data_IF_592357651461
#
_entry.id   IF_592357651461
#
_cell.length_a   1.000
_cell.length_b   1.000
_cell.length_c   1.000
_cell.angle_alpha   90.00
_cell.angle_beta   90.00
_cell.angle_gamma   90.00
#
_symmetry.space_group_name_H-M   'P 1'
#
loop_
_entity.id
_entity.type
_entity.pdbx_description
1 polymer ?
#
# COMPACT_ATOMS: atom_id res chain seq x y z
N UNK A 1 -8.10 24.31 24.30
CA UNK A 1 -9.44 23.26 24.71
C UNK A 1 -8.48 22.22 25.64
N UNK A 2 -9.32 21.48 26.66
CA UNK A 2 -9.05 20.55 27.04
C UNK A 2 -9.53 19.00 26.15
N UNK A 3 -9.50 18.36 26.46
CA UNK A 3 -9.58 16.76 25.43
C UNK A 3 -9.26 15.67 26.61
N UNK A 4 -9.73 14.62 27.35
CA UNK A 4 -9.73 13.63 27.90
C UNK A 4 -8.77 14.45 29.19
N UNK A 5 -7.56 13.82 29.12
CA UNK A 5 -5.88 14.10 30.21
C UNK A 5 -4.99 15.35 28.68
N UNK A 6 -5.66 15.41 27.58
CA UNK A 6 -4.49 16.34 27.21
C UNK A 6 -5.58 17.91 27.10
N UNK A 7 -4.32 18.48 26.84
CA UNK A 7 -4.74 20.22 26.96
C UNK A 7 -4.25 20.61 25.40
N UNK A 8 -4.66 21.00 24.50
CA UNK A 8 -4.62 21.47 23.32
C UNK A 8 -4.49 22.91 22.81
N UNK A 9 -3.52 23.39 22.50
CA UNK A 9 -3.34 24.68 21.91
C UNK A 9 -3.34 24.93 20.70
N UNK A 10 -4.42 25.49 20.07
CA UNK A 10 -4.36 25.77 18.42
C UNK A 10 -4.55 27.61 18.40
N UNK A 11 -3.30 27.71 17.34
CA UNK A 11 -3.28 29.30 16.84
C UNK A 11 -3.02 28.60 15.24
N UNK A 12 -4.05 30.78 14.94
CA UNK A 12 -3.80 30.28 13.05
C UNK A 12 -2.48 30.22 12.78
N UNK A 13 -2.14 29.85 11.54
CA UNK A 13 -0.95 29.22 10.73
C UNK A 13 -0.61 30.83 10.41
N UNK A 14 -1.36 31.88 10.21
CA UNK A 14 -0.64 33.14 9.76
C UNK A 14 -0.87 33.25 8.19
N UNK A 15 -1.01 31.90 7.51
CA UNK A 15 -0.85 31.76 5.73
C UNK A 15 -1.88 32.86 5.34
N UNK A 16 -1.11 33.82 4.25
CA UNK A 16 -1.75 34.65 3.38
C UNK A 16 -2.28 33.70 2.29
N UNK A 17 -2.39 32.89 1.76
CA UNK A 17 -3.17 31.83 0.86
C UNK A 17 -4.32 31.79 0.75
N UNK A 18 -4.89 32.07 0.03
CA UNK A 18 -6.63 31.98 0.04
C UNK A 18 -7.04 30.46 0.32
N UNK A 19 -6.39 29.57 0.19
CA UNK A 19 -6.73 27.84 0.05
C UNK A 19 -6.27 27.40 1.98
N UNK A 20 -5.02 28.38 2.63
CA UNK A 20 -5.02 28.23 4.07
C UNK A 20 -4.88 29.25 4.65
N UNK A 21 -5.97 30.20 4.39
CA UNK A 21 -5.56 31.29 5.51
C UNK A 21 -6.74 31.44 6.77
N UNK A 22 -7.39 30.27 6.85
CA UNK A 22 -7.74 29.46 8.12
C UNK A 22 -6.79 28.14 8.51
N UNK A 23 -6.16 27.85 8.37
CA UNK A 23 -5.42 26.30 8.64
C UNK A 23 -5.36 27.05 10.25
N UNK A 24 -5.44 25.81 11.29
CA UNK A 24 -4.94 26.24 12.50
C UNK A 24 -3.95 24.91 12.95
N UNK A 25 -2.54 24.99 13.54
CA UNK A 25 -1.69 24.88 14.06
C UNK A 25 -2.03 24.25 15.89
N UNK A 26 -2.19 22.93 16.00
CA UNK A 26 -2.26 22.47 17.10
C UNK A 26 -1.05 21.75 17.74
N UNK A 27 -1.03 22.49 19.09
CA UNK A 27 -0.01 21.52 19.86
C UNK A 27 -0.51 20.77 21.06
N UNK A 28 -0.05 19.46 21.08
CA UNK A 28 -1.17 18.59 21.96
C UNK A 28 0.08 18.30 23.47
N UNK A 29 -0.48 18.91 24.66
CA UNK A 29 0.44 18.80 26.08
C UNK A 29 -0.72 17.79 26.92
N UNK A 30 0.27 16.68 27.12
CA UNK A 30 -0.17 15.95 28.62
C UNK A 30 0.61 16.31 29.83
N UNK A 31 -0.24 16.79 31.18
CA UNK A 31 0.26 17.39 32.72
C UNK A 31 -0.05 15.53 33.05
N UNK A 32 1.27 15.04 33.42
CA UNK A 32 1.53 14.25 33.99
C UNK A 32 0.62 14.14 35.88
N UNK A 33 0.39 13.14 36.24
CA UNK A 33 0.21 13.68 37.69
C UNK A 33 1.07 14.23 38.56
N UNK A 34 2.60 13.57 38.25
CA UNK A 34 3.45 13.97 38.80
C UNK A 34 4.27 15.05 38.80
N UNK A 35 3.90 15.18 37.64
CA UNK A 35 5.17 16.81 36.88
C UNK A 35 4.60 18.10 36.96
N UNK A 36 5.36 19.01 37.27
CA UNK A 36 5.06 20.45 37.39
C UNK A 36 4.55 21.11 36.09
N UNK A 37 5.40 20.46 34.98
CA UNK A 37 5.14 21.01 33.44
C UNK A 37 4.31 20.46 32.73
N UNK A 38 3.56 20.81 31.69
CA UNK A 38 3.26 19.98 30.75
C UNK A 38 3.81 19.65 29.38
N UNK A 39 4.00 18.09 29.37
CA UNK A 39 4.79 17.83 28.42
C UNK A 39 4.38 18.02 26.98
N UNK A 40 4.76 18.34 26.04
CA UNK A 40 4.33 18.53 24.53
C UNK A 40 4.56 17.03 23.84
N UNK A 41 3.41 16.65 23.53
CA UNK A 41 3.46 15.05 23.22
C UNK A 41 3.52 15.10 21.44
N UNK A 42 3.28 15.66 21.03
CA UNK A 42 2.74 16.24 19.27
C UNK A 42 2.10 17.45 19.12
N UNK A 43 2.33 17.76 17.63
CA UNK A 43 1.77 18.78 16.50
C UNK A 43 0.94 18.75 15.46
N UNK A 44 0.00 18.69 15.27
CA UNK A 44 -0.60 18.93 13.61
C UNK A 44 -1.53 20.16 12.79
N UNK A 45 -1.71 19.64 11.90
CA UNK A 45 -2.32 21.40 11.35
C UNK A 45 -3.64 20.73 10.43
N UNK A 46 -4.70 21.14 11.11
CA UNK A 46 -6.02 21.22 10.25
C UNK A 46 -6.10 22.24 8.84
N UNK A 47 -6.40 22.19 7.83
CA UNK A 47 -6.91 22.54 7.04
C UNK A 47 -7.90 23.22 7.42
N UNK A 48 -8.18 24.79 6.75
CA UNK A 48 -9.44 25.78 7.18
C UNK A 48 -10.60 24.68 6.17
N UNK A 49 -10.03 24.16 4.79
CA UNK A 49 -11.72 23.22 4.20
C UNK A 49 -11.96 22.43 5.10
N UNK A 50 -11.06 21.65 5.96
CA UNK A 50 -11.88 20.40 7.29
C UNK A 50 -12.34 21.12 8.23
N UNK A 51 -12.09 22.32 8.48
CA UNK A 51 -12.85 23.28 9.95
C UNK A 51 -14.26 23.62 9.27
N UNK A 52 -14.46 23.95 8.18
CA UNK A 52 -15.64 24.43 7.85
C UNK A 52 -16.05 23.21 7.75
N UNK A 53 -16.08 21.95 6.64
CA UNK A 53 -16.71 20.81 6.90
C UNK A 53 -17.00 20.30 8.23
N UNK A 54 -16.25 19.75 9.26
CA UNK A 54 -16.62 19.91 11.04
C UNK A 54 -17.04 20.77 11.58
N UNK A 55 -17.60 22.15 10.90
CA UNK A 55 -18.36 23.45 11.27
C UNK A 55 -17.87 23.82 12.35
N UNK A 56 -16.34 23.89 13.55
CA UNK A 56 -15.73 24.27 13.91
C UNK A 56 -14.47 24.00 14.19
N UNK A 57 -13.09 24.75 14.61
CA UNK A 57 -11.86 24.41 15.14
C UNK A 57 -12.13 23.38 16.33
N UNK A 58 -13.11 23.56 17.45
CA UNK A 58 -12.88 22.32 18.22
C UNK A 58 -13.35 21.13 17.71
N UNK A 59 -14.54 20.92 17.23
CA UNK A 59 -15.18 19.80 16.66
C UNK A 59 -14.21 18.90 15.61
N UNK A 60 -13.40 19.90 14.55
CA UNK A 60 -12.06 19.40 13.95
C UNK A 60 -11.03 18.75 14.48
N UNK A 61 -10.68 19.81 15.80
CA UNK A 61 -9.41 19.51 16.44
C UNK A 61 -10.36 18.01 17.30
N UNK A 62 -11.45 18.06 17.76
CA UNK A 62 -11.93 16.87 18.22
C UNK A 62 -11.76 15.69 17.59
N UNK A 63 -12.16 15.64 16.81
CA UNK A 63 -11.73 14.52 15.20
C UNK A 63 -10.96 14.43 14.96
N UNK A 64 -9.88 14.85 14.74
CA UNK A 64 -8.09 14.24 14.86
C UNK A 64 -8.04 14.05 16.27
N UNK A 65 -8.33 14.61 17.45
CA UNK A 65 -7.72 14.03 18.44
C UNK A 65 -8.39 12.56 18.68
N UNK A 66 -9.94 12.33 18.00
CA UNK A 66 -10.33 10.55 18.10
C UNK A 66 -9.01 9.83 16.48
N UNK A 67 -8.61 10.74 15.57
CA UNK A 67 -7.61 9.79 15.05
C UNK A 67 -6.55 9.31 15.27
N UNK A 68 -6.14 9.80 16.50
CA UNK A 68 -5.58 8.94 17.34
C UNK A 68 -6.20 7.71 17.96
N UNK A 69 -6.66 7.00 17.76
CA UNK A 69 -7.66 5.99 18.17
C UNK A 69 -7.28 5.60 19.34
N UNK A 70 -8.11 6.01 20.65
CA UNK A 70 -7.75 6.18 22.14
C UNK A 70 -7.82 4.73 22.56
N UNK A 71 -8.07 3.60 21.99
CA UNK A 71 -8.66 2.60 22.49
C UNK A 71 -7.66 1.57 20.91
N UNK A 72 -6.56 1.55 20.26
CA UNK A 72 -5.52 1.03 19.98
C UNK A 72 -5.09 -0.45 21.39
N UNK A 73 -5.47 -1.20 20.97
CA UNK A 73 -5.11 -2.10 22.17
C UNK A 73 -3.70 -2.45 21.87
N UNK A 74 -2.78 -2.46 23.11
CA UNK A 74 -1.24 -3.04 22.84
C UNK A 74 -0.63 -4.02 21.80
N UNK A 75 -1.51 -5.08 22.03
CA UNK A 75 -1.90 -6.23 21.32
C UNK A 75 -1.90 -5.74 19.97
N UNK A 76 -2.46 -5.12 19.35
CA UNK A 76 -3.39 -4.87 17.67
C UNK A 76 -1.72 -4.43 17.71
N UNK A 77 -1.62 -3.41 17.85
CA UNK A 77 -0.05 -3.16 17.62
C UNK A 77 1.34 -3.60 17.40
N UNK A 78 1.34 -4.35 18.25
CA UNK A 78 2.25 -5.79 18.73
C UNK A 78 1.92 -6.70 17.66
N UNK A 79 0.63 -7.28 17.29
CA UNK A 79 0.37 -8.12 16.35
C UNK A 79 0.53 -7.59 14.97
N UNK A 80 0.24 -6.18 14.71
CA UNK A 80 0.57 -5.80 13.23
C UNK A 80 2.20 -5.82 12.84
N UNK A 81 2.85 -5.08 13.77
CA UNK A 81 4.50 -5.68 13.86
C UNK A 81 4.34 -6.90 13.28
N UNK A 82 4.23 -7.99 13.90
CA UNK A 82 4.44 -9.34 13.39
C UNK A 82 3.86 -9.54 12.75
N UNK A 83 2.95 -9.38 12.08
CA UNK A 83 2.39 -9.63 10.52
C UNK A 83 3.46 -8.68 9.37
N UNK A 84 4.08 -7.61 9.94
CA UNK A 84 5.06 -6.75 9.20
C UNK A 84 5.90 -7.55 8.87
N UNK A 85 6.40 -8.52 9.77
CA UNK A 85 8.04 -9.30 9.83
C UNK A 85 7.38 -10.58 9.29
N UNK A 86 6.14 -11.31 9.27
CA UNK A 86 6.32 -12.29 8.77
C UNK A 86 5.84 -12.08 7.01
N UNK A 87 5.44 -10.80 6.78
CA UNK A 87 5.33 -10.04 5.08
C UNK A 87 6.16 -10.14 4.40
N UNK A 88 7.49 -9.37 5.12
CA UNK A 88 8.82 -9.38 4.66
C UNK A 88 9.47 -10.39 4.70
N UNK A 89 9.70 -11.34 5.20
CA UNK A 89 10.22 -12.99 4.97
C UNK A 89 9.50 -13.51 4.06
N UNK A 90 8.14 -13.69 4.29
CA UNK A 90 7.22 -14.60 2.98
C UNK A 90 7.64 -13.70 1.94
N UNK A 91 7.26 -11.99 1.58
CA UNK A 91 7.74 -11.63 0.34
C UNK A 91 9.64 -11.85 -0.21
N UNK A 92 10.11 -12.22 0.53
CA UNK A 92 11.48 -12.58 0.33
C UNK A 92 11.80 -13.85 -0.13
N UNK A 93 11.06 -14.80 0.57
CA UNK A 93 10.98 -16.19 0.06
C UNK A 93 10.17 -16.45 -1.21
N UNK A 94 9.46 -15.89 -1.70
CA UNK A 94 8.70 -15.62 -2.66
C UNK A 94 9.36 -14.87 -3.76
N UNK A 95 10.23 -14.39 -4.00
CA UNK A 95 11.36 -13.92 -4.77
C UNK A 95 12.15 -14.31 -4.95
N UNK A 96 12.52 -15.47 -3.77
CA UNK A 96 14.13 -16.57 -4.02
C UNK A 96 13.65 -17.55 -5.06
N UNK A 97 12.23 -17.71 -4.96
CA UNK A 97 10.99 -18.91 -5.71
C UNK A 97 11.38 -18.36 -6.69
N UNK A 98 10.56 -17.21 -6.97
CA UNK A 98 10.71 -16.64 -8.52
C UNK A 98 11.72 -16.90 -9.36
N UNK A 99 12.78 -15.99 -9.01
CA UNK A 99 14.11 -16.15 -9.19
C UNK A 99 14.85 -17.24 -9.43
N UNK A 100 14.29 -18.70 -8.67
CA UNK A 100 14.84 -20.05 -8.65
C UNK A 100 14.06 -20.61 -9.64
N UNK A 101 12.72 -20.27 -9.94
CA UNK A 101 12.21 -20.95 -11.38
C UNK A 101 12.64 -20.50 -12.50
N UNK A 102 12.64 -19.36 -12.54
CA UNK A 102 13.27 -17.87 -13.73
C UNK A 102 14.28 -19.04 -14.14
N UNK A 103 15.22 -18.88 -13.53
CA UNK A 103 16.96 -19.12 -13.60
C UNK A 103 17.24 -20.73 -13.94
N UNK A 104 16.22 -21.45 -13.76
CA UNK A 104 15.92 -23.23 -13.97
C UNK A 104 15.62 -23.74 -15.09
N UNK A 105 14.73 -22.60 -15.73
CA UNK A 105 13.71 -22.60 -17.01
C UNK A 105 14.87 -21.48 -18.16
N UNK A 106 15.62 -20.79 -18.38
CA UNK A 106 15.80 -19.76 -18.95
C UNK A 106 16.02 -18.30 -19.13
N UNK A 107 15.40 -18.50 -17.84
CA UNK A 107 15.41 -16.84 -17.63
C UNK A 107 14.22 -16.38 -17.83
N UNK A 108 13.36 -16.73 -18.84
CA UNK A 108 12.15 -16.59 -19.60
C UNK A 108 10.93 -17.76 -18.85
N UNK A 109 10.13 -17.58 -19.13
CA UNK A 109 8.74 -18.45 -18.68
C UNK A 109 7.42 -17.39 -19.20
N UNK A 110 7.32 -18.42 -20.44
CA UNK A 110 5.96 -17.57 -21.09
C UNK A 110 4.55 -18.57 -21.25
N UNK A 111 3.50 -17.81 -21.02
CA UNK A 111 2.41 -19.17 -21.26
C UNK A 111 1.16 -18.27 -21.79
N UNK A 112 0.42 -18.70 -22.30
CA UNK A 112 -1.13 -18.35 -23.33
C UNK A 112 -1.89 -18.73 -23.10
N UNK A 113 -3.40 -17.62 -23.04
CA UNK A 113 -4.34 -17.93 -22.20
C UNK A 113 -5.23 -19.20 -22.82
N UNK A 114 -5.95 -19.92 -22.36
CA UNK A 114 -6.38 -21.18 -22.92
C UNK A 114 -7.66 -20.37 -23.40
N UNK A 115 -8.05 -20.93 -25.15
CA UNK A 115 -9.16 -20.58 -25.89
C UNK A 115 -10.20 -21.20 -25.24
N UNK A 116 -11.35 -20.67 -24.91
CA UNK A 116 -12.59 -21.87 -25.22
C UNK A 116 -13.22 -21.93 -26.42
N UNK A 117 -13.97 -22.69 -26.47
CA UNK A 117 -14.73 -22.74 -27.16
C UNK A 117 -15.42 -21.52 -28.12
N UNK A 118 -15.77 -20.47 -27.32
CA UNK A 118 -16.39 -18.99 -28.46
C UNK A 118 -15.32 -18.41 -28.62
N UNK A 119 -13.98 -18.83 -28.48
CA UNK A 119 -12.82 -17.80 -28.68
C UNK A 119 -12.01 -16.55 -27.45
N UNK A 120 -13.11 -16.97 -26.73
CA UNK A 120 -12.09 -16.21 -25.57
C UNK A 120 -11.27 -16.76 -24.46
N UNK A 121 -10.24 -15.87 -24.34
CA UNK A 121 -9.22 -16.78 -23.69
C UNK A 121 -8.90 -16.12 -22.41
N UNK A 122 -9.04 -17.28 -21.62
CA UNK A 122 -8.59 -17.02 -20.21
C UNK A 122 -7.02 -17.08 -19.87
N UNK A 123 -6.40 -16.13 -19.18
CA UNK A 123 -5.75 -15.68 -18.96
C UNK A 123 -4.97 -16.49 -17.87
N UNK A 124 -4.04 -16.84 -17.26
CA UNK A 124 -3.54 -17.51 -16.23
C UNK A 124 -3.54 -16.57 -15.22
N UNK A 125 -3.16 -15.14 -15.32
CA UNK A 125 -3.49 -14.04 -13.86
C UNK A 125 -3.90 -12.96 -14.58
N UNK A 126 -4.17 -12.08 -14.22
CA UNK A 126 -4.37 -10.80 -14.55
C UNK A 126 -4.06 -10.05 -13.49
N UNK A 127 -3.72 -9.01 -13.18
CA UNK A 127 -3.11 -8.12 -12.29
C UNK A 127 -3.02 -7.12 -12.68
N UNK A 128 -2.69 -5.44 -11.15
CA UNK A 128 -2.82 -4.41 -11.72
C UNK A 128 -1.41 -3.89 -11.61
N UNK A 129 -0.78 -3.25 -12.79
CA UNK A 129 0.34 -2.68 -12.86
C UNK A 129 0.13 -0.97 -12.67
N UNK A 130 0.60 -0.22 -11.70
CA UNK A 130 0.88 1.08 -11.25
C UNK A 130 2.54 1.23 -12.71
N UNK A 131 1.23 2.39 -13.34
CA UNK A 131 2.53 3.14 -14.63
C UNK A 131 2.21 4.81 -14.35
N UNK A 132 2.43 5.34 -15.55
CA UNK A 132 2.95 6.71 -15.75
C UNK A 132 1.01 7.33 -16.37
N UNK A 133 0.12 6.49 -16.94
CA UNK A 133 -0.99 6.55 -17.18
C UNK A 133 -2.36 6.01 -16.21
N UNK A 134 -1.72 5.70 -14.62
CA UNK A 134 -2.28 4.98 -13.93
C UNK A 134 -2.36 3.47 -13.36
N UNK A 135 -3.32 3.05 -13.06
CA UNK A 135 -3.57 1.53 -12.32
C UNK A 135 -4.17 0.73 -14.25
N UNK A 136 -2.83 -0.47 -14.45
CA UNK A 136 -3.77 -0.74 -15.63
C UNK A 136 -4.01 -2.06 -15.13
N UNK A 137 -5.01 -2.78 -15.75
CA UNK A 137 -5.26 -4.16 -15.76
C UNK A 137 -4.14 -5.17 -16.65
N UNK A 138 -3.23 -5.76 -16.34
CA UNK A 138 -2.23 -6.43 -17.20
C UNK A 138 -2.67 -7.94 -17.45
N UNK A 139 -2.95 -8.43 -18.26
CA UNK A 139 -2.70 -10.14 -18.43
C UNK A 139 -1.87 -10.71 -18.84
N UNK A 140 -1.23 -11.53 -17.92
CA UNK A 140 0.55 -11.62 -17.63
C UNK A 140 0.48 -12.90 -18.95
N UNK A 141 1.33 -12.51 -19.59
CA UNK A 141 1.70 -13.28 -20.70
C UNK A 141 3.06 -13.95 -20.41
N UNK A 142 4.31 -13.67 -19.61
CA UNK A 142 6.00 -13.87 -19.53
C UNK A 142 6.46 -13.28 -18.61
N UNK A 143 7.36 -13.73 -17.83
CA UNK A 143 7.95 -13.11 -16.89
C UNK A 143 9.05 -13.95 -16.84
N UNK A 144 9.78 -12.61 -16.45
CA UNK A 144 11.56 -13.17 -17.06
C UNK A 144 12.35 -12.45 -16.22
N UNK A 145 13.80 -12.41 -16.04
CA UNK A 145 14.67 -11.64 -15.45
C UNK A 145 15.73 -10.93 -16.91
N UNK A 146 15.62 -9.52 -16.72
CA UNK A 146 16.49 -8.59 -17.54
C UNK A 146 17.57 -8.71 -17.44
N UNK A 147 18.57 -7.68 -18.21
CA UNK A 147 19.83 -8.16 -18.52
C UNK A 147 20.65 -7.65 -17.23
N UNK A 148 19.87 -7.07 -16.48
CA UNK A 148 20.93 -6.88 -15.30
C UNK A 148 20.14 -7.45 -13.87
N UNK A 149 19.06 -8.22 -13.99
CA UNK A 149 18.72 -9.45 -12.72
C UNK A 149 17.43 -8.91 -12.06
N UNK A 150 16.82 -8.03 -12.60
CA UNK A 150 15.84 -7.54 -12.27
C UNK A 150 14.70 -8.49 -12.72
N UNK A 151 13.51 -8.63 -11.84
CA UNK A 151 12.33 -9.09 -12.76
C UNK A 151 11.39 -8.30 -12.73
N UNK A 152 10.99 -8.90 -14.29
CA UNK A 152 9.94 -8.38 -15.41
C UNK A 152 8.80 -9.51 -15.95
N UNK A 153 7.81 -8.88 -16.31
CA UNK A 153 6.89 -9.12 -16.70
C UNK A 153 6.91 -8.26 -18.39
N UNK A 154 5.69 -9.20 -19.03
CA UNK A 154 5.00 -8.73 -20.29
C UNK A 154 3.91 -9.23 -20.05
N UNK A 155 3.20 -8.61 -20.97
CA UNK A 155 1.23 -8.96 -20.96
C UNK A 155 0.26 -7.95 -21.69
N UNK A 156 -0.84 -8.16 -21.94
CA UNK A 156 -2.15 -7.20 -22.53
C UNK A 156 -2.53 -6.53 -21.81
N UNK A 157 -2.99 -5.05 -21.79
CA UNK A 157 -3.52 -4.67 -21.74
C UNK A 157 -5.06 -5.30 -21.91
N UNK A 158 -6.41 -5.21 -20.77
CA UNK A 158 -7.36 -5.95 -20.74
C UNK A 158 -8.20 -4.95 -21.21
N UNK A 159 -7.86 -3.73 -21.21
CA UNK A 159 -9.44 -2.29 -21.57
C UNK A 159 -8.34 -2.59 -23.06
N UNK A 160 -7.15 -2.38 -23.42
CA UNK A 160 -7.07 -1.45 -24.62
C UNK A 160 -6.47 -2.58 -25.83
N UNK A 161 -6.40 -3.93 -25.27
CA UNK A 161 -5.72 -4.90 -25.97
C UNK A 161 -3.83 -5.06 -26.25
N UNK A 162 -3.26 -3.79 -25.73
CA UNK A 162 -2.46 -3.15 -26.16
C UNK A 162 -1.29 -4.18 -25.68
N UNK A 163 -0.01 -4.71 -26.04
CA UNK A 163 0.94 -5.47 -25.79
C UNK A 163 1.93 -4.67 -25.01
N UNK A 164 1.92 -4.94 -23.57
CA UNK A 164 2.68 -4.58 -22.65
C UNK A 164 3.95 -5.12 -22.26
N UNK A 165 5.23 -4.61 -22.11
CA UNK A 165 6.84 -5.35 -21.98
C UNK A 165 7.24 -4.66 -20.69
N UNK A 166 8.49 -5.17 -20.27
CA UNK A 166 9.54 -4.40 -19.04
C UNK A 166 8.32 -3.77 -18.10
N UNK A 167 7.30 -4.57 -17.93
CA UNK A 167 6.63 -4.06 -16.70
C UNK A 167 7.60 -4.72 -15.38
N UNK A 168 7.91 -3.88 -14.82
CA UNK A 168 8.85 -3.89 -13.05
C UNK A 168 7.50 -4.42 -12.23
N UNK A 169 8.38 -5.84 -11.56
CA UNK A 169 7.48 -6.51 -10.50
C UNK A 169 7.79 -6.63 -9.42
N UNK A 170 7.35 -5.85 -8.89
CA UNK A 170 7.56 -5.33 -6.81
C UNK A 170 7.00 -6.14 -6.18
N UNK A 171 7.30 -5.88 -5.22
CA UNK A 171 6.78 -7.32 -3.81
C UNK A 171 5.38 -7.36 -3.89
N UNK A 172 4.44 -6.72 -3.99
CA UNK A 172 3.00 -6.57 -3.93
C UNK A 172 2.63 -7.70 -5.44
N UNK A 173 3.18 -7.79 -6.66
CA UNK A 173 3.05 -8.73 -7.23
C UNK A 173 2.98 -10.14 -7.26
N UNK A 174 4.37 -10.40 -6.13
CA UNK A 174 4.91 -11.82 -5.75
C UNK A 174 3.98 -13.03 -5.98
N UNK A 175 2.88 -12.93 -5.47
CA UNK A 175 1.63 -13.75 -5.35
C UNK A 175 1.33 -13.87 -6.39
N UNK A 176 0.69 -12.79 -7.43
CA UNK A 176 0.39 -13.52 -8.41
C UNK A 176 1.15 -13.97 -9.89
N UNK A 177 2.78 -13.65 -9.58
CA UNK A 177 3.61 -13.73 -10.39
C UNK A 177 3.93 -15.55 -10.04
N UNK A 178 3.62 -16.04 -8.77
CA UNK A 178 3.73 -16.94 -8.27
C UNK A 178 2.93 -18.09 -9.33
N UNK A 179 1.51 -17.34 -8.92
CA UNK A 179 0.31 -18.27 -9.31
C UNK A 179 0.29 -18.31 -11.01
N UNK A 180 0.70 -17.19 -11.97
CA UNK A 180 1.34 -17.31 -13.49
C UNK A 180 2.36 -18.37 -13.22
N UNK A 181 3.26 -18.37 -12.89
CA UNK A 181 4.61 -19.26 -12.38
C UNK A 181 4.00 -20.90 -12.45
N UNK A 182 3.26 -20.80 -11.61
CA UNK A 182 2.75 -22.25 -11.16
C UNK A 182 1.49 -23.03 -12.09
N UNK A 183 1.04 -22.21 -13.22
CA UNK A 183 -0.02 -22.55 -13.59
C UNK A 183 1.01 -22.93 -15.14
N UNK A 184 1.97 -21.69 -15.49
CA UNK A 184 2.44 -22.22 -16.80
C UNK A 184 3.71 -23.48 -16.67
N UNK A 185 4.15 -23.73 -15.37
CA UNK A 185 4.97 -24.99 -14.88
C UNK A 185 3.70 -26.31 -14.80
N UNK A 186 2.83 -25.94 -14.72
CA UNK A 186 1.61 -26.76 -13.70
C UNK A 186 2.31 -27.42 -12.65
N UNK A 187 2.32 -26.70 -12.09
CA UNK A 187 3.03 -27.13 -10.24
C UNK A 187 1.49 -27.10 -9.76
N UNK A 188 1.39 -28.17 -8.63
CA UNK A 188 0.23 -28.39 -8.19
C UNK A 188 0.62 -28.09 -6.77
N UNK A 189 -0.20 -27.87 -5.89
CA UNK A 189 0.25 -27.98 -4.25
C UNK A 189 0.05 -29.29 -3.66
N UNK A 190 1.27 -29.58 -3.40
CA UNK A 190 1.15 -30.62 -2.71
C UNK A 190 0.46 -31.11 -1.51
N UNK A 191 -0.20 -31.83 -1.08
CA UNK A 191 -1.46 -32.42 -0.42
C UNK A 191 -0.44 -31.95 1.08
N UNK A 192 -1.31 -31.64 1.86
CA UNK A 192 -1.00 -31.76 3.27
C UNK A 192 -1.34 -33.11 3.88
#
# INVERSE_FOLDING_TARGET
MKYKDYTIEYTSTGNTHVDHMDDIFCRVYRQPKDASEAEMLNSFIIPGGEIHDYGSAEAAITAYMRRDYPDNDEQDAQDYRKLQEYRKELQQQMKLLIERLLTRHGGNITSYPVTDEYGGGDYPVTMIFYGRHGAQNINITNVYLDGAGRLKAGGINDHEGAITRELEILPEHYTGILAFLAFALGIKPIPR
#
